data_IF_160636392925
#
_entry.id   IF_160636392925
#
_cell.length_a   1.000
_cell.length_b   1.000
_cell.length_c   1.000
_cell.angle_alpha   90.00
_cell.angle_beta   90.00
_cell.angle_gamma   90.00
#
_symmetry.space_group_name_H-M   'P 1'
#
loop_
_entity.id
_entity.type
_entity.pdbx_description
1 polymer ?
#
# COMPACT_ATOMS: atom_id res chain seq x y z
N UNK A 1 -8.38 15.54 -8.69
CA UNK A 1 -8.56 14.37 -7.86
C UNK A 1 -9.67 13.32 -8.61
N UNK A 2 -10.76 14.40 -9.12
CA UNK A 2 -12.09 13.16 -9.06
C UNK A 2 -11.88 12.38 -10.61
N UNK A 3 -11.28 13.56 -11.67
CA UNK A 3 -10.50 13.15 -12.88
C UNK A 3 -9.54 11.56 -13.42
N UNK A 4 -8.79 12.18 -11.87
CA UNK A 4 -7.78 10.83 -11.63
C UNK A 4 -8.32 9.64 -11.27
N UNK A 5 -9.02 9.82 -9.97
CA UNK A 5 -10.02 8.44 -9.85
C UNK A 5 -10.92 7.84 -10.73
N UNK A 6 -11.83 8.71 -11.75
CA UNK A 6 -12.51 7.95 -12.90
C UNK A 6 -11.44 7.13 -13.87
N UNK A 7 -10.35 7.83 -14.24
CA UNK A 7 -9.04 7.25 -14.73
C UNK A 7 -8.71 6.21 -14.69
N UNK A 8 -8.31 6.04 -13.41
CA UNK A 8 -7.87 4.74 -12.61
C UNK A 8 -9.02 3.53 -12.71
N UNK A 9 -10.22 3.84 -12.43
CA UNK A 9 -11.67 2.87 -12.19
C UNK A 9 -11.96 2.97 -13.43
N UNK A 10 -11.64 3.50 -14.23
CA UNK A 10 -11.76 2.72 -16.10
C UNK A 10 -10.91 1.91 -16.63
N UNK A 11 -9.23 1.92 -16.41
CA UNK A 11 -8.40 1.57 -16.38
C UNK A 11 -8.47 0.30 -15.94
N UNK A 12 -9.21 -0.10 -14.25
CA UNK A 12 -9.15 -1.56 -14.14
C UNK A 12 -10.01 -2.29 -14.87
N UNK A 13 -11.15 -1.80 -15.13
CA UNK A 13 -12.18 -2.24 -15.97
C UNK A 13 -11.72 -2.37 -17.07
N UNK A 14 -11.12 -1.55 -17.84
CA UNK A 14 -10.59 -2.12 -19.37
C UNK A 14 -9.47 -3.16 -19.01
N UNK A 15 -8.26 -2.88 -18.37
CA UNK A 15 -7.14 -3.87 -18.70
C UNK A 15 -7.16 -5.02 -17.35
N UNK A 16 -8.23 -5.32 -16.55
CA UNK A 16 -8.52 -6.33 -15.43
C UNK A 16 -9.54 -7.24 -15.83
N UNK A 17 -10.72 -6.45 -16.34
CA UNK A 17 -11.98 -6.70 -16.89
C UNK A 17 -12.16 -7.32 -17.93
N UNK A 18 -12.54 -6.08 -18.94
CA UNK A 18 -12.35 -6.17 -20.37
C UNK A 18 -11.17 -7.32 -21.28
N UNK A 19 -10.21 -6.49 -21.01
CA UNK A 19 -9.37 -7.33 -22.09
C UNK A 19 -9.32 -8.97 -21.90
N UNK A 20 -8.83 -9.27 -20.79
CA UNK A 20 -8.67 -10.66 -20.31
C UNK A 20 -9.44 -11.45 -20.68
N UNK A 21 -10.74 -11.12 -19.72
CA UNK A 21 -11.91 -11.89 -20.07
C UNK A 21 -13.11 -11.79 -21.01
N UNK A 22 -13.46 -10.81 -21.45
CA UNK A 22 -14.07 -10.66 -23.05
C UNK A 22 -13.96 -10.17 -24.42
N UNK A 23 -13.03 -9.41 -24.20
CA UNK A 23 -11.99 -9.31 -25.74
C UNK A 23 -10.51 -9.09 -25.38
N UNK A 24 -9.75 -10.15 -25.51
CA UNK A 24 -8.32 -10.10 -25.62
C UNK A 24 -7.31 -9.51 -26.81
N UNK A 25 -8.15 -9.32 -28.29
CA UNK A 25 -7.45 -9.30 -28.88
C UNK A 25 -8.02 -7.72 -30.10
N UNK A 26 -8.21 -7.12 -29.16
CA UNK A 26 -8.90 -5.70 -30.25
C UNK A 26 -8.24 -4.95 -30.12
N UNK A 27 -8.67 -3.41 -31.04
CA UNK A 27 -7.23 -2.38 -31.40
C UNK A 27 -7.48 -1.50 -29.78
N UNK A 28 -6.03 -0.78 -30.25
CA UNK A 28 -6.04 -0.12 -28.63
C UNK A 28 -7.08 0.95 -29.49
N UNK A 29 -7.77 1.26 -29.82
CA UNK A 29 -8.72 2.12 -30.46
C UNK A 29 -10.16 1.47 -29.46
N UNK A 30 -10.26 0.41 -29.33
CA UNK A 30 -11.48 0.19 -28.90
C UNK A 30 -11.29 0.13 -27.21
N UNK A 31 -10.21 -0.17 -26.61
CA UNK A 31 -9.79 -0.03 -25.04
C UNK A 31 -10.01 1.18 -24.83
N UNK A 32 -9.70 2.53 -25.53
CA UNK A 32 -9.88 3.53 -24.92
C UNK A 32 -11.72 3.77 -25.35
N UNK A 33 -11.94 3.55 -25.99
CA UNK A 33 -13.64 4.01 -26.10
C UNK A 33 -14.12 3.05 -24.87
N UNK A 34 -13.81 1.74 -24.86
CA UNK A 34 -14.63 1.08 -23.53
C UNK A 34 -14.39 1.76 -22.37
N UNK A 35 -12.40 2.21 -21.94
CA UNK A 35 -12.65 2.98 -21.03
C UNK A 35 -13.22 4.53 -20.94
N UNK A 36 -13.57 4.77 -21.85
CA UNK A 36 -14.74 6.53 -22.08
C UNK A 36 -15.91 5.52 -21.50
N UNK A 37 -15.93 4.81 -22.07
CA UNK A 37 -18.11 4.37 -21.43
C UNK A 37 -17.95 4.23 -20.42
N UNK A 38 -16.67 3.03 -19.64
CA UNK A 38 -16.72 2.73 -18.08
C UNK A 38 -16.17 3.96 -17.01
N UNK A 39 -15.40 5.10 -17.93
CA UNK A 39 -15.60 6.20 -17.00
C UNK A 39 -16.81 7.10 -16.55
N UNK A 40 -17.62 7.07 -17.94
CA UNK A 40 -19.33 7.44 -17.54
C UNK A 40 -20.11 6.51 -16.91
N UNK A 41 -20.16 5.40 -16.92
CA UNK A 41 -20.68 4.44 -16.35
C UNK A 41 -20.62 4.34 -14.70
N UNK A 42 -19.28 4.55 -14.47
CA UNK A 42 -18.34 4.34 -12.75
C UNK A 42 -18.91 5.74 -12.14
N UNK A 43 -18.97 7.11 -13.33
CA UNK A 43 -19.86 8.47 -12.77
C UNK A 43 -20.85 8.09 -12.74
N UNK A 44 -21.77 7.65 -13.05
CA UNK A 44 -23.20 7.55 -12.89
C UNK A 44 -23.59 7.18 -11.64
N UNK A 45 -22.79 5.78 -11.27
CA UNK A 45 -22.78 4.92 -10.11
C UNK A 45 -22.33 5.83 -8.97
N UNK A 46 -21.37 6.11 -9.08
CA UNK A 46 -20.80 7.26 -8.17
C UNK A 46 -22.06 8.15 -7.54
N UNK A 47 -22.50 9.23 -8.62
CA UNK A 47 -23.52 9.92 -7.93
C UNK A 47 -24.67 9.17 -7.74
N UNK A 48 -25.08 7.88 -8.29
CA UNK A 48 -26.03 7.38 -7.54
C UNK A 48 -26.26 6.88 -6.28
N UNK A 49 -24.69 6.37 -5.73
CA UNK A 49 -24.81 6.04 -4.45
C UNK A 49 -24.40 7.23 -3.59
N UNK A 50 -24.19 8.46 -4.14
CA UNK A 50 -23.76 9.48 -3.52
C UNK A 50 -25.17 10.49 -3.17
N UNK A 51 -26.28 10.15 -4.05
CA UNK A 51 -27.31 11.20 -3.80
C UNK A 51 -28.71 10.13 -2.86
N UNK A 52 -28.36 8.90 -3.03
CA UNK A 52 -29.13 8.15 -2.43
C UNK A 52 -28.70 7.56 -1.14
N UNK A 53 -27.36 7.48 -0.82
CA UNK A 53 -26.89 6.38 0.32
C UNK A 53 -26.09 7.69 1.22
N UNK A 54 -25.24 8.53 0.50
CA UNK A 54 -24.13 9.17 1.54
C UNK A 54 -25.10 10.11 1.95
N UNK A 55 -25.41 10.09 3.61
CA UNK A 55 -25.74 10.74 4.35
C UNK A 55 -24.62 11.06 5.65
N UNK A 56 -24.22 12.38 5.55
CA UNK A 56 -23.17 12.96 6.10
C UNK A 56 -21.85 12.89 5.80
N UNK A 57 -21.07 13.36 4.84
CA UNK A 57 -20.33 12.61 3.90
C UNK A 57 -18.78 12.35 4.88
N UNK A 58 -18.79 12.84 6.42
CA UNK A 58 -17.42 12.88 6.88
C UNK A 58 -17.62 11.40 7.34
N UNK A 59 -18.95 10.69 7.87
CA UNK A 59 -18.86 9.34 8.37
C UNK A 59 -18.58 8.04 7.33
N UNK A 60 -18.78 8.48 5.86
CA UNK A 60 -18.27 8.01 4.85
C UNK A 60 -16.78 7.97 4.06
N UNK A 61 -16.44 9.10 4.61
CA UNK A 61 -15.03 9.31 4.34
C UNK A 61 -14.36 8.54 5.37
N UNK A 62 -14.30 8.30 6.81
CA UNK A 62 -13.74 7.53 7.71
C UNK A 62 -14.24 6.30 7.68
N UNK A 63 -14.91 5.63 7.05
CA UNK A 63 -15.71 4.27 7.28
C UNK A 63 -14.57 3.90 5.75
N UNK A 64 -14.66 5.08 4.85
CA UNK A 64 -13.92 4.28 3.34
C UNK A 64 -12.35 4.28 3.51
N UNK A 65 -11.36 5.71 4.63
CA UNK A 65 -10.50 5.07 4.69
C UNK A 65 -10.07 4.11 5.78
N UNK A 66 -10.99 3.92 6.67
CA UNK A 66 -10.58 2.79 7.51
C UNK A 66 -11.22 1.26 6.32
N UNK A 67 -11.92 0.95 5.88
CA UNK A 67 -11.59 0.04 5.03
C UNK A 67 -10.51 0.13 4.14
N UNK A 68 -9.96 0.90 3.84
CA UNK A 68 -8.75 0.65 3.04
C UNK A 68 -7.67 0.87 3.84
N UNK A 69 -7.39 1.70 4.93
CA UNK A 69 -5.74 1.28 5.71
C UNK A 69 -6.25 -0.32 6.64
N UNK A 70 -7.04 -0.41 7.25
CA UNK A 70 -7.52 -1.16 7.98
C UNK A 70 -7.23 -2.77 7.56
N UNK A 71 -7.67 -2.87 6.61
CA UNK A 71 -7.36 -4.18 5.65
C UNK A 71 -6.23 -4.65 4.84
N UNK A 72 -5.96 -3.41 4.01
CA UNK A 72 -4.58 -3.78 2.86
C UNK A 72 -3.64 -3.21 3.51
N UNK A 73 -3.53 -2.37 5.04
CA UNK A 73 -2.38 -2.10 5.40
C UNK A 73 -1.59 -3.19 5.75
N UNK A 74 -2.17 -4.07 6.69
CA UNK A 74 -1.90 -5.67 7.15
C UNK A 74 -1.35 -6.32 6.06
N UNK A 75 -2.34 -6.51 5.25
CA UNK A 75 -2.20 -7.14 4.05
C UNK A 75 -1.30 -7.48 2.69
N UNK A 76 -0.88 -6.39 2.80
CA UNK A 76 0.29 -5.57 1.87
C UNK A 76 1.75 -5.22 2.64
N UNK A 77 1.59 -5.32 3.84
CA UNK A 77 2.94 -5.84 4.91
C UNK A 77 3.21 -7.00 4.56
N UNK A 78 2.32 -7.96 5.37
CA UNK A 78 2.24 -9.50 5.77
C UNK A 78 2.85 -10.21 4.26
N UNK A 79 2.47 -9.69 3.26
CA UNK A 79 3.08 -10.59 2.19
C UNK A 79 3.90 -10.73 1.51
N UNK A 80 5.21 -9.48 1.94
CA UNK A 80 6.59 -9.75 1.88
C UNK A 80 7.15 -9.79 3.28
N UNK A 81 6.79 -9.36 4.12
CA UNK A 81 7.31 -9.97 6.02
C UNK A 81 7.13 -11.05 6.28
N UNK A 82 6.49 -12.35 5.74
CA UNK A 82 5.64 -13.11 6.33
C UNK A 82 5.49 -14.62 5.74
N UNK A 83 6.11 -15.69 5.77
CA UNK A 83 6.04 -16.72 4.54
C UNK A 83 4.77 -17.07 4.60
N UNK A 84 3.82 -17.52 5.27
CA UNK A 84 3.20 -18.16 5.51
C UNK A 84 1.48 -17.35 5.13
N UNK A 85 1.53 -16.55 5.07
CA UNK A 85 0.63 -15.69 4.47
C UNK A 85 0.14 -16.32 2.87
N UNK A 86 -0.94 -16.70 2.77
CA UNK A 86 -1.55 -17.50 1.55
C UNK A 86 -2.83 -16.47 0.77
N UNK A 87 -2.92 -16.92 0.13
CA UNK A 87 -3.96 -15.80 -0.97
C UNK A 87 -5.56 -16.03 -0.27
N UNK A 88 -5.97 -16.78 0.39
CA UNK A 88 -6.79 -17.22 0.95
C UNK A 88 -7.13 -16.26 2.37
N UNK A 89 -5.56 -16.25 2.75
CA UNK A 89 -6.07 -14.77 3.97
C UNK A 89 -5.81 -13.42 3.07
N UNK A 90 -5.40 -12.75 2.19
CA UNK A 90 -5.24 -11.88 1.10
C UNK A 90 -7.32 -11.82 1.12
N UNK A 91 -7.40 -12.70 0.27
CA UNK A 91 -8.94 -12.89 -0.21
C UNK A 91 -9.78 -12.67 0.96
N UNK A 92 -9.53 -12.78 1.95
CA UNK A 92 -10.25 -12.37 3.39
C UNK A 92 -10.34 -11.54 3.94
N UNK A 93 -9.46 -10.77 3.99
CA UNK A 93 -9.11 -9.68 4.06
C UNK A 93 -9.72 -7.95 3.56
N UNK A 94 -9.60 -8.88 1.81
CA UNK A 94 -10.81 -7.78 1.25
C UNK A 94 -12.05 -7.84 1.33
N UNK A 95 -12.33 -9.22 1.53
CA UNK A 95 -13.96 -9.61 1.50
C UNK A 95 -14.93 -9.33 2.57
N UNK A 96 -13.89 -9.78 3.42
CA UNK A 96 -14.53 -9.68 5.09
C UNK A 96 -14.39 -8.01 5.05
N UNK A 97 -13.06 -7.32 4.83
CA UNK A 97 -12.95 -6.08 5.40
C UNK A 97 -14.06 -4.50 5.06
N UNK A 98 -14.90 -4.90 3.90
CA UNK A 98 -15.87 -4.02 3.61
C UNK A 98 -17.28 -4.31 4.62
N UNK A 99 -17.82 -5.44 4.95
CA UNK A 99 -19.09 -5.58 5.44
C UNK A 99 -18.41 -5.51 7.51
N UNK A 100 -17.09 -5.84 7.37
CA UNK A 100 -17.22 -5.60 9.11
C UNK A 100 -16.67 -4.22 9.18
N UNK A 101 -16.08 -3.34 8.52
CA UNK A 101 -15.85 -2.10 8.62
C UNK A 101 -17.79 -1.34 8.37
N UNK A 102 -18.42 -1.85 7.53
CA UNK A 102 -19.73 -1.04 7.45
C UNK A 102 -20.41 -1.10 9.17
N UNK A 103 -19.88 -2.57 9.20
CA UNK A 103 -21.16 -2.94 10.62
C UNK A 103 -20.39 -1.93 11.77
N UNK A 104 -19.36 -1.98 12.05
CA UNK A 104 -18.17 -1.09 12.89
C UNK A 104 -18.90 0.56 12.96
N UNK A 105 -18.83 1.08 11.61
CA UNK A 105 -18.67 2.84 11.48
C UNK A 105 -20.38 2.84 11.68
N UNK A 106 -21.05 1.89 11.19
CA UNK A 106 -23.01 2.28 11.17
C UNK A 106 -23.82 1.72 12.04
N UNK A 107 -23.68 0.72 12.31
CA UNK A 107 -25.01 -0.25 13.15
C UNK A 107 -24.40 -0.20 14.28
N UNK A 108 -22.73 -0.64 14.96
CA UNK A 108 -22.22 -0.21 15.69
C UNK A 108 -22.17 1.63 16.30
N UNK A 109 -22.48 2.53 15.60
CA UNK A 109 -22.75 3.78 15.98
C UNK A 109 -21.17 4.42 16.37
N UNK A 110 -19.37 3.69 15.69
CA UNK A 110 -18.45 4.21 15.58
C UNK A 110 -18.07 5.97 14.57
N UNK A 111 -19.54 6.18 13.68
CA UNK A 111 -19.80 6.98 12.66
C UNK A 111 -20.00 8.32 13.53
N UNK A 112 -20.36 8.01 15.30
CA UNK A 112 -20.45 9.39 16.32
C UNK A 112 -19.65 9.50 16.69
N UNK A 113 -18.84 10.76 16.42
CA UNK A 113 -17.67 11.18 17.27
C UNK A 113 -17.52 11.72 18.80
N UNK A 114 -19.34 11.60 18.85
CA UNK A 114 -19.61 12.45 20.12
C UNK A 114 -19.35 11.34 21.16
N UNK A 115 -20.19 10.21 20.89
CA UNK A 115 -19.76 9.16 21.84
C UNK A 115 -18.47 8.09 21.36
N UNK A 116 -17.95 8.15 20.11
CA UNK A 116 -16.79 7.43 19.84
C UNK A 116 -15.39 8.34 19.51
N UNK A 117 -14.02 8.45 19.79
CA UNK A 117 -13.46 8.77 19.25
C UNK A 117 -13.19 8.38 17.47
N UNK A 118 -12.80 8.65 16.92
CA UNK A 118 -12.70 7.91 15.87
C UNK A 118 -11.07 7.24 15.45
N UNK A 119 -10.05 7.33 16.26
CA UNK A 119 -8.93 6.11 16.32
C UNK A 119 -9.72 5.06 17.18
N UNK A 120 -10.77 4.57 18.04
CA UNK A 120 -11.32 3.62 18.52
C UNK A 120 -12.23 2.41 17.38
N UNK A 121 -12.57 3.28 16.54
CA UNK A 121 -12.80 2.41 15.82
C UNK A 121 -11.94 1.82 14.25
N UNK A 122 -11.22 2.91 14.36
CA UNK A 122 -9.93 2.75 13.30
C UNK A 122 -9.32 1.45 13.96
N UNK A 123 -8.62 1.62 15.06
CA UNK A 123 -7.72 0.55 15.94
C UNK A 123 -8.43 -0.66 16.07
N UNK A 124 -9.64 -0.63 16.24
CA UNK A 124 -10.71 -2.02 16.32
C UNK A 124 -10.76 -2.28 15.10
N UNK A 125 -10.90 -2.10 13.64
CA UNK A 125 -10.95 -2.44 12.26
C UNK A 125 -9.65 -2.75 12.71
N UNK A 126 -8.87 -2.22 12.54
CA UNK A 126 -7.46 -2.59 12.19
C UNK A 126 -6.85 -4.08 12.93
N UNK A 127 -7.44 -4.05 14.22
CA UNK A 127 -7.07 -5.34 15.21
C UNK A 127 -7.70 -6.61 14.58
N UNK A 128 -8.80 -6.28 14.17
CA UNK A 128 -9.93 -7.27 13.20
C UNK A 128 -9.73 -7.39 12.15
N UNK A 129 -8.89 -6.56 11.56
CA UNK A 129 -8.20 -7.10 10.05
C UNK A 129 -7.10 -7.36 10.51
N UNK A 130 -6.24 -7.57 10.67
CA UNK A 130 -4.78 -8.57 11.11
C UNK A 130 -5.73 -9.66 12.00
N UNK A 131 -6.04 -9.99 12.86
CA UNK A 131 -7.17 -11.35 13.49
C UNK A 131 -7.33 -11.98 12.17
N UNK A 132 -8.40 -11.38 11.37
CA UNK A 132 -8.83 -11.96 10.10
C UNK A 132 -7.92 -12.86 9.25
N UNK A 133 -6.77 -12.06 8.82
CA UNK A 133 -5.92 -12.42 8.33
C UNK A 133 -4.90 -13.68 8.64
N UNK A 134 -4.58 -13.75 10.07
CA UNK A 134 -4.13 -14.36 10.66
C UNK A 134 -5.16 -16.07 10.80
N UNK A 135 -6.06 -15.38 11.15
CA UNK A 135 -6.92 -16.74 11.03
C UNK A 135 -7.16 -17.93 10.02
N UNK A 136 -7.37 -16.67 9.19
CA UNK A 136 -7.85 -17.98 7.86
C UNK A 136 -6.02 -18.11 7.03
N UNK A 137 -5.60 -17.47 7.59
CA UNK A 137 -4.23 -18.38 6.86
C UNK A 137 -3.50 -19.38 7.89
N UNK A 138 -4.22 -19.54 8.70
CA UNK A 138 -3.65 -20.93 9.72
C UNK A 138 -4.57 -22.01 9.44
N UNK A 139 -5.92 -21.56 9.47
CA UNK A 139 -7.08 -22.13 9.00
C UNK A 139 -6.95 -22.95 7.39
N UNK A 140 -6.20 -22.07 6.45
CA UNK A 140 -6.22 -22.60 5.09
C UNK A 140 -4.57 -23.29 4.88
N UNK A 141 -4.63 -23.88 3.62
CA UNK A 141 -3.27 -24.77 3.53
C UNK A 141 -2.27 -23.76 3.56
N UNK A 142 -0.60 -23.82 3.00
CA UNK A 142 0.27 -22.94 3.13
C UNK A 142 0.36 -23.11 1.48
N UNK A 143 1.19 -21.74 1.12
CA UNK A 143 1.40 -21.87 -0.26
C UNK A 143 2.31 -22.65 -0.74
N UNK A 144 2.36 -23.42 -2.05
CA UNK A 144 3.50 -24.42 -2.21
C UNK A 144 5.07 -23.93 -1.80
N UNK A 145 5.76 -24.40 -1.34
CA UNK A 145 7.02 -24.24 -0.99
C UNK A 145 7.98 -24.04 -2.05
N UNK A 146 7.93 -24.57 -3.00
CA UNK A 146 8.35 -24.03 -4.72
C UNK A 146 8.24 -22.74 -5.07
N UNK A 147 6.31 -22.26 -5.09
CA UNK A 147 6.45 -20.90 -5.35
C UNK A 147 6.85 -20.04 -4.20
N UNK A 148 6.82 -20.26 -2.71
CA UNK A 148 7.61 -19.16 -2.06
C UNK A 148 9.29 -19.18 -2.30
N UNK A 149 9.91 -20.49 -2.51
CA UNK A 149 11.59 -20.54 -3.19
C UNK A 149 11.44 -19.53 -4.26
N UNK A 150 10.76 -19.43 -4.99
CA UNK A 150 11.37 -18.87 -6.97
C UNK A 150 10.89 -17.30 -5.91
N UNK A 151 10.06 -16.82 -5.66
CA UNK A 151 9.71 -15.33 -4.87
C UNK A 151 11.04 -15.00 -3.62
N UNK A 152 11.12 -15.58 -3.15
CA UNK A 152 12.66 -15.57 -2.33
C UNK A 152 13.91 -15.39 -3.00
N UNK A 153 14.27 -16.01 -4.25
CA UNK A 153 14.88 -15.66 -5.06
C UNK A 153 15.20 -14.55 -5.45
N UNK A 154 14.01 -14.63 -6.46
CA UNK A 154 13.66 -12.84 -6.99
C UNK A 154 13.89 -11.46 -6.23
N UNK A 155 13.00 -12.12 -5.03
CA UNK A 155 13.02 -10.66 -4.07
C UNK A 155 13.47 -10.69 -3.12
N UNK A 156 14.20 -11.56 -2.76
CA UNK A 156 14.85 -11.71 -1.09
C UNK A 156 14.51 -10.71 -0.63
N UNK A 157 13.32 -10.83 0.09
CA UNK A 157 12.61 -9.95 1.29
C UNK A 157 13.00 -10.00 2.61
N UNK A 158 12.79 -8.69 3.31
CA UNK A 158 13.18 -8.86 4.80
C UNK A 158 12.26 -9.79 5.55
N UNK A 159 12.36 -10.17 6.82
CA UNK A 159 11.04 -10.71 7.53
C UNK A 159 11.58 -11.95 7.78
N UNK A 160 10.28 -12.70 8.17
CA UNK A 160 10.04 -13.84 9.00
C UNK A 160 9.51 -14.90 7.56
N UNK A 161 10.96 -15.71 7.20
CA UNK A 161 11.14 -16.15 6.08
C UNK A 161 11.50 -17.92 6.03
N UNK A 162 11.47 -17.56 7.96
CA UNK A 162 12.02 -19.30 8.35
C UNK A 162 12.64 -20.68 7.51
N UNK A 163 11.24 -21.11 6.82
CA UNK A 163 11.09 -22.98 6.33
C UNK A 163 11.95 -22.10 5.06
N UNK A 164 11.81 -21.25 4.30
CA UNK A 164 12.39 -21.21 2.95
C UNK A 164 13.58 -20.77 2.78
N UNK A 165 14.30 -20.11 4.27
CA UNK A 165 15.49 -19.40 4.25
C UNK A 165 16.65 -20.51 4.56
N UNK A 166 15.99 -21.86 5.04
CA UNK A 166 16.85 -23.36 5.48
C UNK A 166 17.35 -23.36 4.63
N UNK A 167 16.71 -23.62 3.17
CA UNK A 167 17.24 -24.66 1.79
C UNK A 167 18.45 -23.86 1.56
N UNK A 168 18.57 -22.31 1.56
CA UNK A 168 19.90 -21.68 1.23
C UNK A 168 21.06 -22.00 1.88
N UNK A 169 22.21 -21.85 1.23
CA UNK A 169 23.62 -21.53 1.27
C UNK A 169 23.66 -20.60 2.72
N UNK A 170 24.59 -20.62 3.43
CA UNK A 170 25.13 -19.83 5.35
C UNK A 170 25.44 -18.42 4.35
N UNK A 171 26.14 -18.67 3.38
CA UNK A 171 26.67 -17.56 2.76
C UNK A 171 25.85 -16.61 1.72
N UNK A 172 24.54 -17.20 0.92
CA UNK A 172 23.66 -16.42 0.47
C UNK A 172 23.23 -16.15 1.46
N UNK A 173 22.87 -16.39 3.22
CA UNK A 173 22.05 -15.72 3.58
C UNK A 173 23.02 -14.56 4.45
N UNK A 174 24.00 -14.71 4.33
CA UNK A 174 25.01 -13.47 5.17
C UNK A 174 24.69 -12.43 4.11
N UNK A 175 24.93 -12.54 2.96
CA UNK A 175 24.76 -11.56 1.72
C UNK A 175 23.55 -10.75 1.71
N UNK A 176 22.38 -11.02 1.67
CA UNK A 176 20.97 -10.71 1.94
C UNK A 176 20.91 -10.29 3.15
N UNK A 177 21.23 -10.86 4.56
CA UNK A 177 21.36 -10.12 5.80
C UNK A 177 21.49 -8.70 5.67
N UNK A 178 22.84 -8.54 5.09
CA UNK A 178 23.82 -7.84 4.93
C UNK A 178 23.26 -6.82 3.57
N UNK A 179 22.32 -7.13 3.14
CA UNK A 179 21.64 -5.79 2.04
C UNK A 179 20.77 -5.08 2.76
N UNK A 180 19.87 -6.22 3.12
CA UNK A 180 18.52 -6.09 4.05
C UNK A 180 18.96 -5.11 5.23
N UNK A 181 19.97 -4.76 5.70
CA UNK A 181 20.59 -4.09 7.20
C UNK A 181 20.84 -2.47 6.23
N UNK A 182 21.55 -2.40 5.45
CA UNK A 182 21.91 -1.39 4.80
C UNK A 182 20.77 -0.89 3.95
N UNK A 183 19.60 -1.95 3.39
CA UNK A 183 18.19 -0.85 3.04
C UNK A 183 17.52 -0.63 3.91
N UNK A 184 17.45 -1.34 5.47
CA UNK A 184 16.95 -0.69 6.44
C UNK A 184 17.32 0.75 6.98
N UNK A 185 18.50 0.63 6.89
CA UNK A 185 19.62 2.47 7.02
C UNK A 185 18.87 2.67 5.72
N UNK A 186 18.92 3.10 4.66
CA UNK A 186 18.21 3.73 3.78
C UNK A 186 16.82 4.19 3.61
N UNK A 187 16.34 3.25 4.05
CA UNK A 187 14.86 3.52 4.70
C UNK A 187 15.10 4.63 5.93
N UNK A 188 15.54 4.30 6.65
CA UNK A 188 15.51 5.48 7.80
C UNK A 188 16.00 7.02 7.36
N UNK A 189 16.68 6.70 6.74
CA UNK A 189 17.31 8.28 5.94
C UNK A 189 16.34 8.91 5.01
N UNK A 190 15.82 8.05 4.44
CA UNK A 190 14.25 8.29 3.41
C UNK A 190 13.09 9.26 4.59
N UNK A 191 13.00 8.09 5.28
CA UNK A 191 12.10 8.42 6.20
C UNK A 191 12.50 10.09 7.19
N UNK A 192 13.85 10.12 8.12
CA UNK A 192 14.20 11.12 8.26
C UNK A 192 14.58 12.15 7.09
N UNK A 193 14.54 12.14 6.04
CA UNK A 193 14.52 13.04 4.97
C UNK A 193 13.00 13.75 4.48
N UNK A 194 11.88 12.40 4.47
CA UNK A 194 11.07 13.17 4.45
C UNK A 194 9.89 14.00 5.41
N UNK A 195 10.07 13.38 6.19
CA UNK A 195 9.49 14.43 7.45
C UNK A 195 10.55 15.37 7.65
N UNK A 196 11.73 15.89 7.21
CA UNK A 196 12.27 16.90 7.78
C UNK A 196 11.80 17.93 6.93
N UNK A 197 11.33 17.56 4.85
CA UNK A 197 11.07 17.93 3.65
C UNK A 197 9.66 18.58 4.30
N UNK A 198 8.55 17.74 4.72
CA UNK A 198 7.23 18.41 5.32
C UNK A 198 7.59 19.05 6.34
N UNK A 199 8.43 19.19 7.31
CA UNK A 199 8.44 20.37 7.78
C UNK A 199 9.39 21.33 7.50
N UNK A 200 10.18 21.05 7.12
CA UNK A 200 11.09 22.62 6.21
C UNK A 200 9.88 23.31 5.12
N UNK A 201 8.81 23.15 4.93
CA UNK A 201 7.68 23.28 3.99
C UNK A 201 6.85 24.08 5.14
N UNK A 202 6.30 23.42 6.06
CA UNK A 202 5.42 23.55 6.66
C UNK A 202 5.98 25.25 8.15
N UNK A 203 7.28 25.03 8.51
CA UNK A 203 7.41 25.60 9.67
C UNK A 203 8.08 27.34 8.56
N UNK A 204 7.91 27.80 7.72
CA UNK A 204 7.88 29.53 7.45
C UNK A 204 6.39 29.62 7.37
N UNK A 205 5.63 28.85 6.96
CA UNK A 205 3.80 28.96 7.10
C UNK A 205 3.13 28.87 8.91
N UNK A 206 4.11 28.72 9.50
CA UNK A 206 3.93 28.76 10.66
C UNK A 206 4.92 29.76 11.70
N UNK A 207 5.32 30.39 10.68
CA UNK A 207 6.59 31.59 11.14
C UNK A 207 7.35 30.95 12.62
N UNK A 208 7.73 29.57 12.05
CA UNK A 208 8.61 28.87 13.33
C UNK A 208 9.97 28.70 12.77
N UNK A 209 10.48 29.82 12.29
CA UNK A 209 12.46 29.93 11.49
C UNK A 209 13.41 29.26 12.17
N UNK A 210 13.02 28.61 13.44
CA UNK A 210 13.91 27.74 14.16
C UNK A 210 13.88 26.57 13.22
N UNK A 211 12.78 25.75 13.69
CA UNK A 211 12.23 25.01 13.51
C UNK A 211 12.90 24.63 11.54
N UNK A 212 12.49 25.66 10.66
CA UNK A 212 12.46 25.53 9.39
C UNK A 212 14.27 25.79 9.01
N UNK A 213 15.22 26.10 9.97
CA UNK A 213 16.79 25.93 9.71
C UNK A 213 17.12 24.81 10.40
N UNK A 214 16.49 23.77 11.18
CA UNK A 214 16.65 22.34 11.81
C UNK A 214 16.57 21.46 10.47
N UNK A 215 15.33 21.90 9.81
CA UNK A 215 14.69 20.82 9.24
C UNK A 215 15.44 20.84 7.62
N UNK A 216 15.93 22.22 7.27
CA UNK A 216 16.45 22.65 6.14
C UNK A 216 17.82 21.54 6.01
N UNK A 217 18.32 21.42 7.60
CA UNK A 217 20.06 20.90 7.51
C UNK A 217 19.84 19.05 7.68
N UNK A 218 18.24 18.92 8.02
CA UNK A 218 18.21 17.81 8.13
C UNK A 218 18.24 17.08 6.81
N UNK A 219 16.86 17.96 5.67
CA UNK A 219 16.98 17.38 4.39
C UNK A 219 18.11 17.51 3.42
N UNK A 220 19.08 18.61 3.94
CA UNK A 220 20.50 18.48 3.67
C UNK A 220 21.47 17.16 3.33
N UNK A 221 21.38 17.28 4.52
CA UNK A 221 22.21 15.91 4.94
C UNK A 221 22.01 14.95 4.86
N UNK A 222 20.71 14.68 5.32
CA UNK A 222 19.86 13.37 4.77
C UNK A 222 19.73 12.66 3.32
N UNK A 223 19.40 13.46 2.75
CA UNK A 223 19.57 13.50 1.23
C UNK A 223 20.90 13.64 0.81
N UNK A 224 21.61 14.12 0.87
CA UNK A 224 23.33 13.92 0.53
C UNK A 224 23.81 12.58 1.02
N UNK A 225 23.73 12.04 1.81
CA UNK A 225 23.81 10.51 2.97
C UNK A 225 23.19 9.98 1.54
N UNK A 226 21.69 9.67 1.18
CA UNK A 226 21.25 9.01 0.70
C UNK A 226 21.44 9.28 -0.49
N UNK A 227 22.07 10.22 -1.19
CA UNK A 227 22.40 10.15 -2.67
C UNK A 227 23.68 9.43 -2.73
N UNK A 228 24.80 9.79 -1.51
CA UNK A 228 25.99 9.05 -2.05
C UNK A 228 25.82 7.86 -1.52
N UNK A 229 25.35 7.36 -0.76
CA UNK A 229 25.31 5.55 -0.43
C UNK A 229 24.62 4.97 -1.58
N UNK A 230 23.45 5.53 -2.26
CA UNK A 230 22.87 5.00 -3.50
C UNK A 230 24.24 4.92 -5.07
N UNK A 231 24.87 6.46 -5.01
CA UNK A 231 25.28 5.99 -6.02
C UNK A 231 26.61 5.07 -5.66
N UNK A 232 27.50 4.75 -5.11
CA UNK A 232 28.08 3.96 -4.13
C UNK A 232 27.81 2.11 -5.01
N UNK A 233 26.35 2.18 -4.55
CA UNK A 233 25.61 0.70 -4.47
C UNK A 233 25.22 1.01 -6.52
N UNK A 234 25.26 2.03 -7.10
CA UNK A 234 25.43 1.91 -8.97
C UNK A 234 24.21 2.25 -9.28
N UNK A 235 22.85 2.54 -8.20
CA UNK A 235 21.74 2.15 -8.87
C UNK A 235 21.50 3.30 -9.94
N UNK A 236 22.01 4.34 -10.08
CA UNK A 236 22.33 5.20 -10.87
C UNK A 236 23.02 5.18 -12.61
N UNK A 237 23.62 3.97 -12.51
CA UNK A 237 24.34 3.56 -13.64
C UNK A 237 23.44 3.05 -14.94
N UNK A 238 22.49 2.87 -14.69
CA UNK A 238 21.54 2.52 -15.76
C UNK A 238 20.47 3.75 -16.24
N UNK A 239 20.42 4.64 -15.90
CA UNK A 239 20.54 6.14 -16.03
C UNK A 239 21.16 6.44 -17.01
N UNK A 240 22.98 6.39 -16.91
CA UNK A 240 23.39 6.82 -17.48
C UNK A 240 23.92 6.44 -19.26
N UNK A 241 23.12 5.11 -19.18
CA UNK A 241 23.32 4.31 -20.07
C UNK A 241 22.32 4.81 -21.92
N UNK A 242 21.52 5.78 -21.75
CA UNK A 242 20.48 5.88 -22.51
C UNK A 242 20.69 7.84 -22.93
N UNK A 243 22.31 8.02 -22.90
CA UNK A 243 21.74 9.42 -22.81
C UNK A 243 23.63 9.39 -23.64
N UNK A 244 23.90 8.46 -24.85
CA UNK A 244 24.93 8.30 -25.83
C UNK A 244 23.94 7.38 -27.32
#
# INVERSE_FOLDING_TARGET
TVSTLMNWGASYVVNDLYKPFLRPAESERHYVWIGRIGSVVIFALSLFVAYYFVQGLRAWFLFINSVVFAFILPLSWLRFFWWRLNIYGEAAALIIGLPLSYIVWFPLGFSNEQAHPFWQGFLLLFGLGFATIIAVTYLTPPERIETLREFYRRCRPPGLWGPVVRDFSPEVRRTIRRETLTDVIDCALGVVFCTAAILAVISPLGRHWYIFGLALVAVLTSGALFIARWSRRGVFRGLSSDAA
#
